data_IF_126458639361
#
_entry.id   IF_126458639361
#
_cell.length_a   1.000
_cell.length_b   1.000
_cell.length_c   1.000
_cell.angle_alpha   90.00
_cell.angle_beta   90.00
_cell.angle_gamma   90.00
#
_symmetry.space_group_name_H-M   'P 1'
#
loop_
_entity.id
_entity.type
_entity.pdbx_description
1 polymer ?
#
# COMPACT_ATOMS: atom_id res chain seq x y z
N UNK A 1 -2.49 -19.81 -0.84
CA UNK A 1 -3.51 -18.92 -2.34
C UNK A 1 -4.52 -18.87 -1.57
N UNK A 2 -5.59 -18.22 -1.94
CA UNK A 2 -6.61 -18.55 -1.39
C UNK A 2 -7.94 -18.50 -1.98
N UNK A 3 -9.07 -19.06 -1.92
CA UNK A 3 -10.21 -19.44 -2.65
C UNK A 3 -10.83 -18.39 -3.64
N UNK A 4 -10.95 -16.92 -2.66
CA UNK A 4 -11.42 -16.33 -4.09
C UNK A 4 -10.41 -14.78 -3.83
N UNK A 5 -10.54 -13.58 -4.66
CA UNK A 5 -10.02 -12.45 -4.27
C UNK A 5 -10.10 -11.99 -2.55
N UNK A 6 -11.73 -11.82 -2.82
CA UNK A 6 -12.15 -11.28 -1.19
C UNK A 6 -11.47 -11.72 -0.02
N UNK A 7 -11.36 -13.33 0.09
CA UNK A 7 -10.68 -13.79 0.62
C UNK A 7 -9.48 -13.32 1.07
N UNK A 8 -8.54 -13.33 -0.32
CA UNK A 8 -7.48 -12.82 0.32
C UNK A 8 -7.18 -11.10 0.27
N UNK A 9 -8.05 -10.55 -0.02
CA UNK A 9 -8.06 -9.32 0.60
C UNK A 9 -8.45 -8.20 1.68
N UNK A 10 -9.57 -9.57 2.21
CA UNK A 10 -9.75 -9.35 3.77
C UNK A 10 -8.55 -9.79 4.14
N UNK A 11 -7.80 -10.79 4.51
CA UNK A 11 -6.79 -11.10 4.62
C UNK A 11 -5.38 -10.32 4.96
N UNK A 12 -5.24 -9.44 3.56
CA UNK A 12 -4.38 -8.07 3.75
C UNK A 12 -4.73 -6.83 4.02
N UNK A 13 -6.15 -6.22 4.22
CA UNK A 13 -6.38 -5.03 4.52
C UNK A 13 -5.63 -4.08 5.49
N UNK A 14 -5.74 -5.13 6.62
CA UNK A 14 -4.83 -4.80 7.76
C UNK A 14 -3.27 -4.04 7.22
N UNK A 15 -2.55 -5.22 6.32
CA UNK A 15 -1.19 -4.66 6.17
C UNK A 15 -1.18 -3.66 5.34
N UNK A 16 -2.25 -3.33 4.46
CA UNK A 16 -2.75 -2.62 3.00
C UNK A 16 -2.91 -1.33 4.08
N UNK A 17 -3.43 -1.70 4.77
CA UNK A 17 -3.91 -0.14 5.65
C UNK A 17 -2.57 0.57 6.57
N UNK A 18 -1.94 -0.52 7.46
CA UNK A 18 -0.75 0.21 7.98
C UNK A 18 0.48 0.83 6.28
N UNK A 19 0.56 0.15 5.65
CA UNK A 19 1.21 0.62 4.31
C UNK A 19 0.94 2.01 4.25
N UNK A 20 -0.49 2.17 3.84
CA UNK A 20 -0.91 3.18 2.93
C UNK A 20 -0.95 4.40 4.29
N UNK A 21 -1.24 4.04 5.10
CA UNK A 21 -1.36 5.15 6.69
C UNK A 21 0.26 5.89 7.06
N UNK A 22 1.35 4.92 6.65
CA UNK A 22 2.66 5.14 6.38
C UNK A 22 2.80 6.14 5.76
N UNK A 23 2.69 5.52 4.69
CA UNK A 23 2.82 6.78 3.07
C UNK A 23 1.80 7.98 3.23
N UNK A 24 0.67 7.91 3.62
CA UNK A 24 -0.01 9.01 3.52
C UNK A 24 0.81 10.08 4.49
N UNK A 25 0.78 9.31 5.99
CA UNK A 25 1.13 10.40 6.94
C UNK A 25 -0.40 10.78 7.73
N UNK A 26 -1.24 9.84 7.40
CA UNK A 26 -2.44 10.17 8.30
C UNK A 26 -2.98 8.81 7.68
N UNK A 27 -4.24 8.61 9.25
CA UNK A 27 -5.03 7.78 9.27
C UNK A 27 -6.16 7.27 8.13
N UNK A 28 -6.76 8.60 7.96
CA UNK A 28 -8.04 8.99 6.62
C UNK A 28 -7.46 8.51 5.67
N UNK A 29 -6.55 9.08 5.22
CA UNK A 29 -6.30 9.46 3.86
C UNK A 29 -5.76 7.82 3.39
N UNK A 30 -5.22 6.90 4.54
CA UNK A 30 -4.58 6.05 4.15
C UNK A 30 -5.50 4.80 3.83
N UNK A 31 -6.65 5.07 4.61
CA UNK A 31 -7.99 4.50 5.23
C UNK A 31 -8.85 4.61 3.41
N UNK A 32 -9.05 5.75 3.04
CA UNK A 32 -9.58 6.09 1.80
C UNK A 32 -8.40 5.54 0.22
N UNK A 33 -7.55 5.22 0.16
CA UNK A 33 -6.41 5.07 -0.65
C UNK A 33 -6.33 3.60 0.18
N UNK A 34 -6.97 2.80 0.21
CA UNK A 34 -7.56 1.20 0.61
C UNK A 34 -8.02 0.94 -0.16
N UNK A 35 -9.29 1.81 0.16
CA UNK A 35 -10.85 1.25 -0.36
C UNK A 35 -10.89 2.20 -1.93
N UNK A 36 -10.30 2.99 -2.20
CA UNK A 36 -9.97 3.18 -3.86
C UNK A 36 -9.38 2.33 -4.31
N UNK A 37 -7.96 1.39 -3.64
CA UNK A 37 -7.45 0.37 -4.56
C UNK A 37 -8.43 -0.58 -4.37
N UNK A 38 -9.00 -1.04 -3.47
CA UNK A 38 -10.08 -1.88 -3.69
C UNK A 38 -11.47 -2.15 -4.73
N UNK A 39 -11.64 -1.05 -4.72
CA UNK A 39 -12.77 -0.27 -5.86
C UNK A 39 -11.74 -0.72 -7.38
N UNK A 40 -10.62 -0.14 -7.90
CA UNK A 40 -10.09 -0.13 -8.78
C UNK A 40 -9.49 -1.69 -9.41
N UNK A 41 -9.46 -2.57 -7.77
CA UNK A 41 -9.47 -3.93 -7.89
C UNK A 41 -10.20 -4.66 -9.01
N UNK A 42 -11.16 -4.32 -8.95
CA UNK A 42 -12.39 -4.66 -9.60
C UNK A 42 -12.31 -4.49 -11.33
N UNK A 43 -11.77 -3.34 -11.52
CA UNK A 43 -11.51 -3.36 -12.94
C UNK A 43 -10.35 -3.37 -13.53
N UNK A 44 -9.07 -3.78 -12.56
CA UNK A 44 -7.80 -4.30 -13.38
C UNK A 44 -7.52 -5.13 -14.37
N UNK A 45 -6.97 -5.49 -14.93
CA UNK A 45 -6.68 -6.14 -16.34
C UNK A 45 -5.26 -7.16 -15.92
N UNK A 46 -5.74 -7.32 -14.57
CA UNK A 46 -4.96 -8.60 -13.87
C UNK A 46 -5.34 -9.85 -12.96
N UNK A 47 -4.71 -11.27 -13.76
CA UNK A 47 -5.54 -12.59 -13.74
C UNK A 47 -6.08 -12.75 -11.91
N UNK A 48 -6.98 -13.35 -11.74
CA UNK A 48 -7.43 -13.21 -9.99
C UNK A 48 -6.59 -14.71 -9.94
N UNK A 49 -6.40 -15.23 -10.19
CA UNK A 49 -5.10 -16.13 -10.06
C UNK A 49 -3.93 -15.42 -8.88
N UNK A 50 -3.59 -14.18 -9.41
CA UNK A 50 -2.40 -13.70 -8.95
C UNK A 50 -2.91 -12.71 -7.98
N UNK A 51 -4.05 -12.36 -7.93
CA UNK A 51 -4.73 -11.60 -6.90
C UNK A 51 -5.06 -12.40 -5.65
N UNK A 52 -5.39 -13.89 -5.83
CA UNK A 52 -5.42 -14.45 -4.92
C UNK A 52 -4.50 -14.94 -4.24
N UNK A 53 -3.35 -14.76 -3.96
CA UNK A 53 -1.79 -14.42 -3.37
C UNK A 53 -1.29 -13.32 -2.73
N UNK A 54 -1.18 -13.04 -1.38
CA UNK A 54 -0.92 -11.91 -0.57
C UNK A 54 0.42 -11.36 -1.29
N UNK A 55 1.33 -11.93 -2.07
CA UNK A 55 2.23 -11.63 -3.20
C UNK A 55 1.34 -10.41 -3.93
N UNK A 56 1.05 -11.15 -4.74
CA UNK A 56 -0.07 -10.94 -6.22
C UNK A 56 -0.76 -9.19 -5.63
N UNK A 57 -1.50 -9.41 -4.89
CA UNK A 57 -2.29 -8.45 -4.50
C UNK A 57 -1.35 -7.19 -3.64
N UNK A 58 -0.71 -7.66 -3.06
CA UNK A 58 0.54 -6.88 -2.98
C UNK A 58 1.40 -6.08 -4.23
N UNK A 59 1.72 -6.71 -4.71
CA UNK A 59 2.42 -5.99 -5.87
C UNK A 59 1.47 -5.37 -6.78
N UNK A 60 0.02 -5.50 -6.78
CA UNK A 60 -1.06 -4.57 -7.27
C UNK A 60 -1.42 -3.85 -6.99
N UNK A 61 -1.08 -3.36 -5.61
CA UNK A 61 -0.95 -2.50 -4.49
C UNK A 61 0.09 -1.41 -4.73
N UNK A 62 1.32 -1.86 -4.84
CA UNK A 62 2.67 -1.27 -5.33
C UNK A 62 2.29 -0.60 -6.38
N UNK A 63 2.01 -1.24 -7.84
CA UNK A 63 1.64 -0.79 -8.96
C UNK A 63 0.57 0.34 -9.15
N UNK A 64 -0.65 0.20 -8.42
CA UNK A 64 -1.26 0.88 -8.07
C UNK A 64 -0.75 2.35 -7.29
N UNK A 65 -0.08 2.40 -5.87
CA UNK A 65 0.82 3.58 -5.94
C UNK A 65 1.73 4.34 -6.69
N UNK A 66 2.50 3.45 -7.07
CA UNK A 66 3.34 4.01 -8.68
C UNK A 66 2.42 4.56 -9.55
N UNK A 67 1.28 4.62 -9.59
CA UNK A 67 0.49 5.00 -11.15
C UNK A 67 0.09 6.13 -10.70
N UNK A 68 -0.55 6.08 -9.49
CA UNK A 68 -1.48 7.64 -8.76
C UNK A 68 -0.17 8.41 -8.04
N UNK A 69 0.62 8.04 -7.78
CA UNK A 69 1.64 8.97 -6.85
C UNK A 69 2.89 9.57 -7.55
N UNK A 70 3.35 8.51 -9.14
CA UNK A 70 4.56 8.83 -9.63
C UNK A 70 5.85 9.01 -8.99
N UNK A 71 6.74 9.80 -9.45
CA UNK A 71 7.71 10.63 -8.69
C UNK A 71 7.15 11.56 -7.75
N UNK A 72 6.14 12.03 -7.35
CA UNK A 72 5.31 12.87 -6.24
C UNK A 72 6.41 12.47 -5.08
N UNK A 73 7.17 13.37 -4.25
CA UNK A 73 7.68 13.08 -3.41
C UNK A 73 6.78 13.43 -1.67
N UNK A 74 6.53 13.04 -1.06
CA UNK A 74 5.55 12.71 -0.34
C UNK A 74 6.06 13.36 1.16
N UNK A 75 5.21 13.61 2.52
CA UNK A 75 5.53 13.36 3.73
C UNK A 75 5.51 12.18 4.19
N UNK A 76 6.21 11.48 4.43
CA UNK A 76 5.92 10.11 5.05
C UNK A 76 6.20 10.09 6.71
N UNK A 77 5.79 9.47 7.44
CA UNK A 77 5.59 9.54 9.06
C UNK A 77 6.24 8.09 9.19
N UNK A 78 7.87 7.90 9.32
CA UNK A 78 8.17 6.66 9.96
C UNK A 78 7.96 6.81 11.56
N UNK A 79 7.62 5.57 11.94
CA UNK A 79 7.86 5.34 13.66
C UNK A 79 8.74 5.46 13.87
N UNK A 80 9.94 6.42 14.25
CA UNK A 80 11.08 6.04 14.38
C UNK A 80 10.85 6.47 16.29
N UNK A 81 11.45 5.49 16.99
CA UNK A 81 11.84 5.62 18.14
C UNK A 81 11.44 6.97 19.21
N UNK A 82 10.74 7.25 20.25
CA UNK A 82 9.01 8.05 20.92
C UNK A 82 9.62 9.34 21.03
N UNK A 83 10.64 9.40 20.69
CA UNK A 83 11.64 11.18 20.69
C UNK A 83 12.30 11.82 19.67
N UNK A 84 11.39 10.78 18.71
CA UNK A 84 11.67 11.70 16.81
C UNK A 84 10.72 10.75 15.99
N UNK A 85 9.83 12.29 15.60
CA UNK A 85 8.93 11.43 14.74
C UNK A 85 9.82 11.66 13.17
N UNK A 86 10.77 11.07 12.54
CA UNK A 86 11.07 11.34 11.48
C UNK A 86 10.08 11.38 10.23
N UNK A 87 9.82 12.50 10.12
CA UNK A 87 9.16 13.57 9.25
C UNK A 87 10.12 13.35 7.53
N UNK A 88 9.73 12.11 6.47
CA UNK A 88 10.78 12.45 5.38
C UNK A 88 10.10 12.66 4.15
N UNK A 89 10.45 13.51 3.37
CA UNK A 89 9.82 13.64 2.11
C UNK A 89 10.80 12.48 1.31
N UNK A 90 9.85 11.80 1.05
CA UNK A 90 10.21 10.89 -0.20
C UNK A 90 9.24 10.31 -1.51
N UNK A 91 9.45 9.89 -2.41
CA UNK A 91 8.87 8.95 -3.33
C UNK A 91 8.47 7.70 -3.00
N UNK A 92 7.05 7.09 -3.60
CA UNK A 92 6.66 6.44 -3.64
C UNK A 92 7.60 4.61 -3.93
N UNK A 93 8.63 5.34 -4.73
CA UNK A 93 10.37 4.00 -4.96
C UNK A 93 10.70 4.07 -3.64
N UNK A 94 11.46 5.24 -3.03
CA UNK A 94 11.85 5.53 -1.49
C UNK A 94 11.14 4.96 -1.00
N UNK A 95 9.91 4.85 -0.29
CA UNK A 95 9.01 4.41 0.39
C UNK A 95 8.96 2.78 0.11
N UNK A 96 8.94 2.12 -0.99
CA UNK A 96 8.33 0.89 -0.77
C UNK A 96 10.11 0.33 -0.65
N UNK A 97 11.19 0.80 -1.09
CA UNK A 97 12.49 0.53 -0.90
C UNK A 97 13.05 0.35 0.69
N UNK A 98 12.47 1.45 1.18
CA UNK A 98 12.89 1.48 2.46
C UNK A 98 12.40 0.33 3.54
N UNK A 99 10.83 0.10 3.14
CA UNK A 99 10.02 -0.81 3.05
C UNK A 99 10.78 -2.53 3.40
N UNK A 100 11.31 -2.69 2.15
CA UNK A 100 11.79 -3.83 1.94
C UNK A 100 13.05 -4.39 2.34
N UNK A 101 13.32 -3.65 3.54
CA UNK A 101 15.13 -3.33 4.48
C UNK A 101 14.65 -3.52 6.02
N UNK A 102 12.87 -3.83 6.30
CA UNK A 102 12.67 -3.85 7.53
C UNK A 102 12.34 -5.02 7.34
#
# INVERSE_FOLDING_TARGET
>A
MFPTVADCAEHCVPSLRACARLFCGSLSEGDSLVENFLQELLTLPVTQETLRTPRGLMATFETFLRGRFGAQSRRILLSVPPERTANAWMTIDEFLRALSRI
#
